data_IF_479188183187
#
_entry.id   IF_479188183187
#
_cell.length_a   1.000
_cell.length_b   1.000
_cell.length_c   1.000
_cell.angle_alpha   90.00
_cell.angle_beta   90.00
_cell.angle_gamma   90.00
#
_symmetry.space_group_name_H-M   'P 1'
#
loop_
_entity.id
_entity.type
_entity.pdbx_description
1 polymer ?
#
# COMPACT_ATOMS: atom_id res chain seq x y z
N UNK A 1 6.91 13.73 11.26
CA UNK A 1 8.63 13.53 10.72
C UNK A 1 8.96 15.06 10.56
N UNK A 2 9.93 15.56 10.94
CA UNK A 2 10.48 17.03 10.15
C UNK A 2 11.25 16.46 8.58
N UNK A 3 9.93 17.75 8.19
CA UNK A 3 10.59 17.71 6.59
C UNK A 3 11.41 17.23 6.29
N UNK A 4 12.76 17.46 6.59
CA UNK A 4 14.32 17.47 5.83
C UNK A 4 14.34 15.84 6.27
N UNK A 5 14.07 15.51 7.70
CA UNK A 5 14.70 14.15 8.01
C UNK A 5 13.78 13.31 6.73
N UNK A 6 12.40 13.54 6.80
CA UNK A 6 12.04 12.57 5.38
C UNK A 6 12.90 12.65 4.14
N UNK A 7 13.21 13.77 3.70
CA UNK A 7 14.17 14.34 2.60
C UNK A 7 15.56 13.35 2.87
N UNK A 8 16.26 13.13 3.77
CA UNK A 8 17.24 12.66 3.84
C UNK A 8 17.37 11.11 4.16
N UNK A 9 16.06 10.66 4.59
CA UNK A 9 15.63 9.29 5.01
C UNK A 9 15.72 8.34 3.24
N UNK A 10 15.29 9.16 2.55
CA UNK A 10 15.40 8.67 0.57
C UNK A 10 16.30 8.56 -0.33
N UNK A 11 17.81 8.88 0.90
CA UNK A 11 19.29 9.11 0.51
C UNK A 11 19.72 8.01 0.80
N UNK A 12 19.38 7.60 2.02
CA UNK A 12 19.64 6.18 2.71
C UNK A 12 19.27 4.55 2.23
N UNK A 13 20.20 3.92 1.73
CA UNK A 13 19.62 2.80 0.88
C UNK A 13 18.70 1.75 1.64
N UNK A 14 17.99 1.05 1.98
CA UNK A 14 17.19 0.60 2.88
C UNK A 14 16.59 0.87 4.05
N UNK A 15 16.88 2.21 4.37
CA UNK A 15 16.89 2.92 5.37
C UNK A 15 14.89 2.94 5.35
N UNK A 16 14.51 3.36 4.46
CA UNK A 16 12.96 3.36 3.69
C UNK A 16 12.05 1.97 4.37
N UNK A 17 12.80 0.93 4.15
CA UNK A 17 12.14 -0.57 4.41
C UNK A 17 12.44 -0.75 6.04
N UNK A 18 13.41 0.09 6.66
CA UNK A 18 13.69 -0.46 7.94
C UNK A 18 12.69 0.45 8.75
N UNK A 19 12.68 1.89 8.02
CA UNK A 19 10.91 2.65 8.71
C UNK A 19 9.89 2.06 8.45
N UNK A 20 9.39 1.65 7.67
CA UNK A 20 8.17 0.44 7.43
C UNK A 20 8.09 -0.58 8.25
N UNK A 21 9.37 -1.34 8.65
CA UNK A 21 9.47 -2.50 9.16
C UNK A 21 8.95 -2.28 11.12
N UNK A 22 9.54 -1.48 11.16
CA UNK A 22 9.12 -0.07 12.55
C UNK A 22 7.95 0.06 12.63
N UNK A 23 7.31 0.72 11.61
CA UNK A 23 6.00 1.32 11.87
C UNK A 23 4.77 -0.33 11.66
N UNK A 24 5.03 -0.87 10.96
CA UNK A 24 4.35 -2.09 11.17
C UNK A 24 4.13 -3.00 12.63
N UNK A 25 5.59 -3.33 12.85
CA UNK A 25 5.90 -3.38 13.89
C UNK A 25 5.47 -3.11 15.27
N UNK A 26 5.41 -1.33 15.65
CA UNK A 26 4.76 -0.68 16.28
C UNK A 26 3.24 -1.23 16.40
N UNK A 27 2.46 -1.33 15.15
CA UNK A 27 0.97 -1.46 14.74
C UNK A 27 0.96 -2.99 15.73
N UNK A 28 1.72 -3.77 15.33
CA UNK A 28 1.69 -4.74 15.59
C UNK A 28 1.66 -5.22 17.25
N UNK A 29 2.61 -4.33 17.81
CA UNK A 29 2.54 -4.15 19.57
C UNK A 29 1.57 -3.50 20.15
N UNK A 30 0.86 -2.56 19.49
CA UNK A 30 -0.33 -1.99 19.90
C UNK A 30 -1.37 -2.67 19.89
N UNK A 31 -1.99 -3.36 18.93
CA UNK A 31 -2.63 -4.53 18.36
C UNK A 31 -2.52 -5.65 19.61
N UNK A 32 -1.41 -6.01 20.29
CA UNK A 32 -1.24 -7.17 21.09
C UNK A 32 -1.97 -6.41 22.36
N UNK A 33 -1.34 -5.42 22.69
CA UNK A 33 -1.65 -4.62 24.11
C UNK A 33 -3.21 -4.72 24.42
N UNK A 34 -4.47 -4.12 22.78
CA UNK A 34 -5.52 -4.40 23.37
C UNK A 34 -6.23 -5.22 23.13
N UNK A 35 -5.73 -6.24 22.77
CA UNK A 35 -6.24 -7.44 22.57
C UNK A 35 -7.02 -7.87 20.76
N UNK A 36 -6.58 -6.90 20.02
CA UNK A 36 -7.00 -7.01 18.64
C UNK A 36 -6.91 -8.31 18.39
N UNK A 37 -8.16 -8.56 17.54
CA UNK A 37 -7.99 -10.00 16.71
C UNK A 37 -7.37 -10.21 15.06
N UNK A 38 -6.84 -8.99 15.34
CA UNK A 38 -6.40 -8.70 14.10
C UNK A 38 -5.10 -9.14 13.67
N UNK A 39 -3.97 -10.01 13.41
CA UNK A 39 -2.12 -9.92 13.41
C UNK A 39 -2.16 -9.19 12.34
N UNK A 40 -1.13 -8.39 13.05
CA UNK A 40 0.02 -7.81 11.87
C UNK A 40 1.37 -8.27 11.80
N UNK A 41 1.77 -9.04 10.57
CA UNK A 41 3.28 -9.19 11.25
C UNK A 41 4.27 -7.74 10.05
N UNK A 42 5.20 -7.25 10.49
CA UNK A 42 6.18 -6.66 9.87
C UNK A 42 6.74 -7.02 8.84
N UNK A 43 7.43 -8.03 8.70
CA UNK A 43 8.19 -8.72 7.69
C UNK A 43 7.05 -8.88 6.33
N UNK A 44 6.09 -9.27 6.48
CA UNK A 44 5.55 -9.19 5.02
C UNK A 44 5.09 -8.39 4.96
N UNK A 45 4.63 -6.71 5.52
CA UNK A 45 4.23 -5.64 4.91
C UNK A 45 5.63 -5.25 4.30
N UNK A 46 7.03 -5.15 5.09
CA UNK A 46 7.78 -4.80 4.55
C UNK A 46 8.54 -5.33 3.08
N UNK A 47 8.31 -6.41 2.69
CA UNK A 47 8.49 -7.06 1.75
C UNK A 47 7.45 -7.01 0.37
N UNK A 48 6.12 -6.97 0.83
CA UNK A 48 5.10 -5.84 -0.32
C UNK A 48 5.61 -4.60 -0.55
N UNK A 49 6.60 -3.66 0.02
CA UNK A 49 7.07 -2.64 -0.15
C UNK A 49 8.16 -2.39 -0.54
N UNK A 50 9.15 -3.62 -0.70
CA UNK A 50 10.25 -3.66 -1.66
C UNK A 50 9.61 -4.42 -2.83
N UNK A 51 8.58 -5.17 -2.71
CA UNK A 51 8.50 -5.78 -4.71
C UNK A 51 7.90 -4.17 -4.94
N UNK A 52 7.51 -3.76 -4.79
CA UNK A 52 6.83 -2.41 -4.68
C UNK A 52 8.24 -1.21 -5.06
N UNK A 53 9.40 -1.19 -4.77
CA UNK A 53 10.41 -0.81 -5.36
C UNK A 53 11.21 -1.37 -5.89
N UNK A 54 11.26 -2.94 -6.25
CA UNK A 54 12.02 -3.43 -7.75
C UNK A 54 11.29 -2.70 -8.89
N UNK A 55 10.29 -1.88 -9.08
CA UNK A 55 9.72 -1.34 -10.26
C UNK A 55 10.49 -0.02 -10.63
N UNK A 56 10.90 1.07 -9.95
CA UNK A 56 11.86 2.41 -10.20
C UNK A 56 12.14 2.18 -11.40
N UNK A 57 12.06 0.84 -12.17
CA UNK A 57 12.74 0.88 -13.98
C UNK A 57 11.55 1.45 -14.82
N UNK A 58 10.83 1.74 -14.78
CA UNK A 58 9.48 2.29 -15.70
C UNK A 58 9.64 3.28 -16.40
N UNK A 59 10.85 3.42 -17.42
CA UNK A 59 10.24 4.83 -18.35
C UNK A 59 10.14 3.91 -20.15
N UNK A 60 9.49 3.21 -19.97
CA UNK A 60 9.18 2.31 -21.06
C UNK A 60 7.49 2.03 -21.10
N UNK A 61 7.17 2.12 -22.86
CA UNK A 61 5.57 1.82 -22.82
C UNK A 61 5.03 0.54 -23.14
N UNK A 62 5.97 -0.22 -23.49
CA UNK A 62 5.83 -2.09 -23.30
C UNK A 62 5.48 -2.80 -22.91
N UNK A 63 4.66 -3.21 -23.13
CA UNK A 63 3.31 -4.09 -22.70
C UNK A 63 3.90 -4.78 -21.58
N UNK A 64 5.25 -5.70 -21.30
CA UNK A 64 5.63 -6.03 -19.70
C UNK A 64 6.33 -4.91 -19.21
N UNK A 65 6.39 -3.81 -19.19
CA UNK A 65 6.72 -2.64 -18.13
C UNK A 65 4.99 -2.19 -17.85
N UNK A 66 4.20 -1.91 -18.85
CA UNK A 66 2.81 -1.87 -18.19
C UNK A 66 1.98 -2.85 -17.38
N UNK A 67 2.48 -4.29 -17.42
CA UNK A 67 1.89 -4.94 -16.59
C UNK A 67 2.66 -5.21 -15.47
N UNK A 68 3.94 -4.94 -14.97
CA UNK A 68 4.95 -4.66 -14.23
C UNK A 68 4.31 -3.39 -12.97
N UNK A 69 3.82 -2.33 -14.03
CA UNK A 69 3.31 -1.33 -13.35
C UNK A 69 2.16 -1.54 -12.48
N UNK A 70 1.48 -2.24 -13.15
CA UNK A 70 -0.35 -3.15 -12.63
C UNK A 70 -0.07 -3.85 -11.77
N UNK A 71 0.75 -4.41 -11.57
CA UNK A 71 1.18 -5.37 -9.95
C UNK A 71 1.78 -4.61 -9.30
N UNK A 72 2.82 -3.25 -9.73
CA UNK A 72 3.16 -2.50 -8.63
C UNK A 72 1.93 -1.72 -7.67
N UNK A 73 1.01 -1.28 -8.70
CA UNK A 73 0.36 -0.61 -7.84
C UNK A 73 -0.66 -1.43 -7.15
N UNK A 74 -1.11 -2.76 -7.09
CA UNK A 74 -1.63 -3.47 -6.55
C UNK A 74 -1.00 -3.64 -5.45
N UNK A 75 0.52 -4.08 -5.30
CA UNK A 75 1.56 -4.23 -4.51
C UNK A 75 1.08 -2.90 -3.41
N UNK A 76 1.80 -1.85 -3.92
CA UNK A 76 1.52 -0.57 -2.89
C UNK A 76 0.01 -0.64 -2.17
N UNK A 77 -0.67 -0.73 -3.39
CA UNK A 77 -2.31 -0.62 -2.32
C UNK A 77 -2.57 -1.83 -1.18
N UNK A 78 -2.62 -3.36 -1.55
CA UNK A 78 -2.37 -4.08 -0.97
C UNK A 78 -1.47 -3.51 1.07
N UNK A 79 -0.25 -3.19 0.50
CA UNK A 79 0.12 -2.69 1.89
C UNK A 79 -0.37 -1.34 2.79
N UNK A 80 -1.07 -0.49 1.72
CA UNK A 80 -1.78 0.71 2.12
C UNK A 80 -2.93 0.06 3.14
N UNK A 81 -3.85 -0.98 2.31
CA UNK A 81 -5.46 -1.35 2.92
C UNK A 81 -4.61 -1.98 4.36
N UNK A 82 -3.52 -3.27 3.82
CA UNK A 82 -3.59 -4.14 5.34
C UNK A 82 -2.92 -3.04 6.24
N UNK A 83 -2.25 -2.15 6.31
CA UNK A 83 -2.08 -0.96 7.53
C UNK A 83 -3.19 -0.09 7.82
N UNK A 84 -4.23 0.09 7.20
CA UNK A 84 -5.35 0.72 7.43
C UNK A 84 -6.54 0.16 8.47
N UNK A 85 -6.22 -1.31 7.33
CA UNK A 85 -7.69 -2.24 8.75
C UNK A 85 -6.87 -2.59 9.76
N UNK A 86 -5.32 -2.97 9.99
CA UNK A 86 -4.46 -3.23 11.66
C UNK A 86 -5.15 -1.75 12.11
N UNK A 87 -5.27 -0.73 12.00
CA UNK A 87 -5.42 0.86 12.37
C UNK A 87 -7.07 0.93 13.00
N UNK A 88 -7.59 0.50 12.10
CA UNK A 88 -9.07 0.34 12.32
C UNK A 88 -9.36 -0.68 13.16
N UNK A 89 -8.56 -1.60 13.22
CA UNK A 89 -8.83 -2.76 14.49
C UNK A 89 -8.19 -2.46 15.68
N UNK A 90 -7.23 -1.46 15.79
CA UNK A 90 -6.79 -1.15 16.77
C UNK A 90 -7.34 0.05 17.40
N UNK A 91 -8.36 0.95 16.48
CA UNK A 91 -9.04 2.30 17.26
C UNK A 91 -10.42 1.60 17.62
N UNK A 92 -10.96 0.87 16.96
CA UNK A 92 -12.15 -0.10 17.37
C UNK A 92 -11.96 -1.20 18.85
N UNK A 93 -10.56 -1.41 19.01
CA UNK A 93 -10.09 -2.12 19.97
C UNK A 93 -9.93 -1.44 21.52
N UNK A 94 -9.32 -0.58 21.14
CA UNK A 94 -8.57 0.80 22.32
C UNK A 94 -10.00 0.87 23.50
N UNK A 95 -9.49 1.56 24.23
CA UNK A 95 -10.45 2.10 25.01
C UNK A 95 -10.53 3.64 24.60
N UNK A 96 -11.79 4.14 24.53
CA UNK A 96 -11.83 5.50 24.55
C UNK A 96 -12.98 6.11 23.10
N UNK A 97 -12.99 7.00 23.14
CA UNK A 97 -14.24 7.39 22.15
C UNK A 97 -13.59 6.79 20.68
N UNK A 98 -15.20 6.08 20.21
CA UNK A 98 -14.92 5.57 18.85
C UNK A 98 -14.49 6.38 17.38
N UNK A 99 -13.42 5.71 16.86
CA UNK A 99 -12.96 7.06 15.15
C UNK A 99 -13.65 6.21 14.47
N UNK A 100 -14.11 7.12 13.51
CA UNK A 100 -14.56 6.52 12.18
C UNK A 100 -13.67 5.49 11.36
N UNK A 101 -13.99 4.51 11.18
CA UNK A 101 -13.18 3.75 10.01
C UNK A 101 -12.53 4.46 8.93
N UNK A 102 -11.28 4.11 8.13
CA UNK A 102 -11.00 4.55 7.19
C UNK A 102 -10.59 2.38 6.29
N UNK A 103 -10.95 3.14 5.03
CA UNK A 103 -11.09 2.11 3.91
C UNK A 103 -12.37 1.34 4.40
N UNK A 104 -13.46 1.19 4.18
CA UNK A 104 -14.79 0.31 4.00
C UNK A 104 -14.61 -0.26 3.04
N UNK A 105 -15.66 -1.15 3.43
CA UNK A 105 -16.09 -2.09 2.01
C UNK A 105 -16.83 -1.70 0.89
N UNK A 106 -16.77 -0.34 0.58
CA UNK A 106 -17.43 0.26 -0.42
C UNK A 106 -16.28 1.01 -1.00
N UNK A 107 -15.65 1.38 -0.21
CA UNK A 107 -14.37 2.09 -0.78
C UNK A 107 -13.50 0.72 -1.83
N UNK A 108 -13.53 -0.16 -1.38
CA UNK A 108 -12.90 -1.50 -2.12
C UNK A 108 -13.79 -1.62 -3.88
N UNK A 109 -15.16 -1.12 -3.52
CA UNK A 109 -15.99 -1.56 -5.13
C UNK A 109 -15.04 -0.49 -5.69
N UNK A 110 -15.47 1.16 -5.37
CA UNK A 110 -15.25 2.18 -6.17
C UNK A 110 -13.88 1.94 -6.41
N UNK A 111 -12.81 1.16 -5.94
CA UNK A 111 -11.62 1.28 -6.23
C UNK A 111 -11.15 0.13 -7.48
N UNK A 112 -12.28 -1.20 -7.40
CA UNK A 112 -12.52 -1.92 -8.24
C UNK A 112 -12.70 -0.89 -9.94
N UNK A 113 -14.02 0.04 -9.89
CA UNK A 113 -14.59 0.79 -10.61
C UNK A 113 -13.32 1.31 -11.01
N UNK A 114 -12.56 2.16 -10.34
CA UNK A 114 -11.51 2.88 -10.95
C UNK A 114 -10.50 1.94 -11.52
N UNK A 115 -10.12 0.90 -11.27
CA UNK A 115 -9.46 0.00 -11.44
C UNK A 115 -9.67 -0.30 -12.63
N UNK A 116 -10.84 -0.48 -12.90
CA UNK A 116 -11.28 -1.18 -14.31
C UNK A 116 -11.23 -0.50 -15.24
N UNK A 117 -11.78 0.84 -14.81
CA UNK A 117 -12.04 2.13 -15.87
C UNK A 117 -10.26 2.29 -16.25
N UNK A 118 -9.44 2.21 -15.72
CA UNK A 118 -7.68 2.60 -15.77
C UNK A 118 -6.92 1.38 -17.07
N UNK A 119 -7.77 0.37 -16.58
CA UNK A 119 -7.20 -0.49 -17.67
C UNK A 119 -7.73 -0.53 -18.78
N UNK A 120 -9.21 0.07 -18.95
CA UNK A 120 -10.05 0.32 -20.17
C UNK A 120 -9.28 1.15 -20.86
N UNK A 121 -9.14 2.31 -20.05
CA UNK A 121 -8.07 3.54 -20.69
C UNK A 121 -6.80 2.98 -21.07
N UNK A 122 -5.91 2.27 -20.76
CA UNK A 122 -4.77 1.73 -21.01
C UNK A 122 -5.14 0.71 -22.33
N UNK A 123 -5.68 0.10 -21.86
CA UNK A 123 -6.19 -0.98 -23.54
C UNK A 123 -6.47 -0.21 -25.15
N UNK A 124 -6.96 0.85 -24.52
CA UNK A 124 -7.34 1.88 -25.48
C UNK A 124 -6.53 2.37 -26.46
N UNK A 125 -4.68 2.80 -25.53
CA UNK A 125 -3.82 3.04 -26.29
C UNK A 125 -3.05 1.92 -26.68
N UNK A 126 -3.54 0.81 -25.98
CA UNK A 126 -2.73 -0.50 -26.80
C UNK A 126 -3.05 -1.06 -27.98
N UNK A 127 -4.36 -0.84 -28.44
CA UNK A 127 -5.36 -1.47 -29.87
C UNK A 127 -4.64 -0.78 -30.65
N UNK A 128 -4.22 -0.98 -31.67
CA UNK A 128 -4.05 -0.20 -33.01
C UNK A 128 -5.73 0.36 -33.14
N UNK A 129 -6.05 1.42 -33.72
CA UNK A 129 -7.19 1.56 -34.42
C UNK A 129 -7.07 0.87 -35.98
N UNK A 130 -7.96 -0.17 -36.22
CA UNK A 130 -8.27 -0.67 -37.20
C UNK A 130 -9.04 0.32 -38.21
N UNK A 131 -7.93 0.85 -38.58
CA UNK A 131 -7.70 1.33 -40.59
C UNK A 131 -7.03 0.60 -41.40
#
# INVERSE_FOLDING_TARGET
MQPLGHALSMIVPGYNYWQIYRHFALLAAQLAKVGGKTSVDPLSATLGAALFSLTFFHWSSEVVFTILNVIELAAATAVVVYGQRALNAYYLARPGQPVEQRVLEVDWIALALAATNFILVVLSYATPSST
#
